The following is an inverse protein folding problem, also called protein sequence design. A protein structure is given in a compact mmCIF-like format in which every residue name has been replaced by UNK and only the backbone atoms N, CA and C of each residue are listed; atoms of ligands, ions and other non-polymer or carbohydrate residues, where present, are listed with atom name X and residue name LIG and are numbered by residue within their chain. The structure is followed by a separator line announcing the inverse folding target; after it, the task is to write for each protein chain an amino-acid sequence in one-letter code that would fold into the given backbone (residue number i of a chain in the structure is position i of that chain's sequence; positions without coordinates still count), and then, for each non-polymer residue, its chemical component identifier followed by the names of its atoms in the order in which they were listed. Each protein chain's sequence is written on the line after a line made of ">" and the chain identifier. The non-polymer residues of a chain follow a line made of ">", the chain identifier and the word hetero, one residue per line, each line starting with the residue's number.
data_IF_004833311262
#
_entry.id   IF_004833311262
#
_cell.length_a   1.000
_cell.length_b   1.000
_cell.length_c   1.000
_cell.angle_alpha   90.00
_cell.angle_beta   90.00
_cell.angle_gamma   90.00
#
_symmetry.space_group_name_H-M   'P 1'
#
loop_
_entity.id
_entity.type
_entity.pdbx_description
1 polymer ?
#
# COMPACT_ATOMS: atom_id res chain seq x y z
N UNK A 1 -9.05 -19.54 -8.74
CA UNK A 1 -8.63 -18.43 -8.30
C UNK A 1 -9.45 -17.38 -8.68
N UNK A 2 -9.47 -16.21 -7.78
CA UNK A 2 -10.23 -15.32 -8.40
C UNK A 2 -9.72 -14.00 -8.91
N UNK A 3 -10.29 -13.19 -10.05
CA UNK A 3 -9.73 -12.09 -10.42
C UNK A 3 -10.23 -11.49 -10.32
N UNK A 4 -10.15 -9.76 -10.34
CA UNK A 4 -10.82 -8.45 -10.86
C UNK A 4 -10.79 -8.46 -12.66
N UNK A 5 -11.34 -8.69 -13.13
CA UNK A 5 -11.39 -8.68 -14.66
C UNK A 5 -12.17 -7.41 -15.14
N UNK A 6 -11.76 -6.06 -14.16
CA UNK A 6 -11.74 -4.38 -14.34
C UNK A 6 -10.84 -4.41 -14.73
N UNK A 7 -10.01 -4.73 -14.37
CA UNK A 7 -8.34 -4.08 -15.03
C UNK A 7 -7.36 -4.93 -14.24
N UNK A 8 -5.98 -5.08 -14.94
CA UNK A 8 -5.13 -5.73 -14.66
C UNK A 8 -4.42 -5.85 -13.15
N UNK A 9 -4.53 -4.07 -13.19
CA UNK A 9 -3.87 -3.83 -11.20
C UNK A 9 -4.56 -3.15 -11.04
N UNK A 10 -5.40 -3.32 -9.84
CA UNK A 10 -6.48 -2.02 -8.79
C UNK A 10 -5.40 -1.60 -7.66
N UNK A 11 -6.09 -0.78 -7.03
CA UNK A 11 -5.46 0.14 -6.02
C UNK A 11 -6.69 0.14 -4.79
N UNK A 12 -6.20 0.39 -3.79
CA UNK A 12 -6.66 1.56 -2.88
C UNK A 12 -6.61 2.05 -2.28
N UNK A 13 -7.55 3.05 -2.35
CA UNK A 13 -7.33 4.82 -1.98
C UNK A 13 -6.89 4.91 -0.30
N UNK A 14 -6.38 6.11 0.17
CA UNK A 14 -6.03 6.50 1.16
C UNK A 14 -6.72 6.73 1.87
N UNK A 15 -8.34 6.38 1.55
CA UNK A 15 -9.15 6.97 2.14
C UNK A 15 -9.88 5.48 2.71
N UNK A 16 -10.17 4.48 1.92
CA UNK A 16 -10.59 3.75 2.17
C UNK A 16 -9.28 1.74 2.30
N UNK A 17 -8.30 2.50 2.86
CA UNK A 17 -7.12 1.39 3.46
C UNK A 17 -7.86 0.88 4.84
N UNK A 18 -9.46 0.96 5.55
CA UNK A 18 -9.00 0.52 6.87
C UNK A 18 -8.37 -1.35 6.74
N UNK A 19 -8.21 -1.80 7.64
CA UNK A 19 -7.48 -3.03 7.76
C UNK A 19 -8.93 -4.16 7.71
N UNK A 20 -10.12 -3.44 7.79
CA UNK A 20 -11.17 -4.20 8.91
C UNK A 20 -12.36 -3.98 7.23
N UNK A 21 -12.03 -3.22 6.58
CA UNK A 21 -13.12 -2.94 5.64
C UNK A 21 -13.57 -3.51 4.63
N UNK A 22 -14.31 -3.44 4.10
CA UNK A 22 -14.87 -4.08 2.60
C UNK A 22 -13.54 -4.05 1.52
N UNK A 23 -12.73 -2.31 1.25
CA UNK A 23 -11.70 -2.48 0.53
C UNK A 23 -10.93 -3.93 0.24
N UNK A 24 -10.25 -3.76 1.50
CA UNK A 24 -9.87 -4.41 1.53
C UNK A 24 -9.87 -6.43 1.96
N UNK A 25 -11.04 -6.23 2.24
CA UNK A 25 -11.54 -7.58 2.03
C UNK A 25 -11.71 -8.14 0.68
N UNK A 26 -12.46 -6.96 0.00
CA UNK A 26 -11.89 -7.57 -1.41
C UNK A 26 -10.71 -7.64 -2.26
N UNK A 27 -9.51 -7.14 -1.89
CA UNK A 27 -8.54 -7.19 -2.84
C UNK A 27 -7.92 -8.11 -1.57
N UNK A 28 -7.93 -8.85 -0.64
CA UNK A 28 -7.64 -9.67 -0.23
C UNK A 28 -7.63 -11.30 -0.90
N UNK A 29 -8.77 -11.35 -1.43
CA UNK A 29 -9.58 -12.25 -2.16
C UNK A 29 -9.43 -12.70 -3.70
N UNK A 30 -8.52 -11.51 -3.93
CA UNK A 30 -8.04 -11.76 -5.68
C UNK A 30 -6.79 -11.32 -5.96
N UNK A 31 -6.45 -12.03 -7.08
CA UNK A 31 -5.12 -12.37 -7.58
C UNK A 31 -4.19 -11.43 -8.59
N UNK A 32 -5.25 -10.08 -8.89
CA UNK A 32 -3.98 -9.60 -9.08
C UNK A 32 -2.90 -8.71 -8.52
N UNK A 33 -2.15 -8.23 -9.31
CA UNK A 33 -1.20 -7.33 -8.66
C UNK A 33 -1.78 -5.94 -8.04
N UNK A 34 -1.42 -5.85 -6.37
CA UNK A 34 -2.19 -4.66 -5.80
C UNK A 34 -1.86 -3.20 -5.68
N UNK A 35 -1.84 -1.94 -5.63
CA UNK A 35 -1.80 -0.77 -5.21
C UNK A 35 -2.59 -0.91 -3.55
N UNK A 36 -1.47 0.18 -2.93
CA UNK A 36 -2.13 0.96 -1.84
C UNK A 36 -1.76 1.93 -2.07
N UNK A 37 -2.22 3.12 -1.33
CA UNK A 37 -1.92 4.67 -0.95
C UNK A 37 -1.90 4.93 0.24
N UNK A 38 -0.57 5.37 0.40
CA UNK A 38 0.28 5.38 1.46
C UNK A 38 0.19 7.28 1.49
N UNK A 39 -0.19 8.07 2.75
CA UNK A 39 -0.69 9.35 3.01
C UNK A 39 0.15 9.49 4.19
N UNK A 40 0.24 10.98 4.39
CA UNK A 40 0.53 11.15 5.82
C UNK A 40 0.09 10.34 7.17
N UNK A 41 -1.17 10.01 7.20
CA UNK A 41 -1.92 9.12 8.20
C UNK A 41 -1.31 8.04 8.60
N UNK A 42 -0.81 7.62 7.69
CA UNK A 42 -0.62 5.86 7.74
C UNK A 42 0.84 6.02 8.42
N UNK A 43 0.68 5.16 9.48
CA UNK A 43 1.61 4.90 10.52
C UNK A 43 2.77 3.26 9.89
N UNK A 44 3.44 3.32 10.42
CA UNK A 44 4.68 2.36 10.06
C UNK A 44 4.11 0.84 10.49
N UNK A 45 3.31 0.89 11.77
CA UNK A 45 2.68 -0.51 11.88
C UNK A 45 1.63 -0.99 11.09
N UNK A 46 0.94 0.10 11.06
CA UNK A 46 -0.41 -0.30 10.57
C UNK A 46 -0.01 -0.51 8.72
N UNK A 47 0.97 0.16 8.32
CA UNK A 47 1.21 -0.23 7.08
C UNK A 47 1.57 -1.99 7.13
N UNK A 48 2.55 -2.41 8.07
CA UNK A 48 2.82 -3.96 8.27
C UNK A 48 1.78 -4.88 8.37
N UNK A 49 0.53 -4.24 9.21
CA UNK A 49 -0.96 -4.90 9.03
C UNK A 49 -0.88 -5.05 7.73
N UNK A 50 -1.50 -3.88 6.94
CA UNK A 50 -2.16 -3.71 5.41
C UNK A 50 -1.01 -4.61 4.78
N UNK A 51 -0.29 -4.56 4.73
CA UNK A 51 1.00 -6.06 4.03
C UNK A 51 0.25 -7.11 4.19
N UNK A 52 0.64 -7.56 5.54
CA UNK A 52 0.14 -8.58 6.07
C UNK A 52 -1.37 -9.15 5.39
N UNK A 53 -2.34 -8.20 5.51
CA UNK A 53 -3.04 -8.87 4.94
C UNK A 53 -3.67 -8.63 2.94
N UNK A 54 -2.73 -7.95 2.20
CA UNK A 54 -3.02 -7.90 1.63
C UNK A 54 -1.74 -8.59 0.70
N UNK A 55 -0.64 -9.16 1.02
CA UNK A 55 0.66 -9.95 0.68
C UNK A 55 1.22 -10.70 1.85
N UNK A 56 -0.15 -11.50 2.21
CA UNK A 56 0.80 -12.48 3.23
C UNK A 56 1.78 -13.60 2.94
N UNK A 57 1.97 -14.05 1.63
CA UNK A 57 2.91 -15.02 1.37
C UNK A 57 3.84 -13.89 0.85
N UNK A 58 4.55 -13.25 1.29
CA UNK A 58 5.58 -11.88 0.86
C UNK A 58 5.79 -12.19 -0.58
N UNK A 59 4.54 -12.37 -1.72
CA UNK A 59 5.26 -12.53 -2.71
C UNK A 59 5.89 -11.20 -3.59
N UNK A 60 7.40 -11.54 -3.88
CA UNK A 60 7.38 -10.30 -4.81
C UNK A 60 6.85 -9.28 -5.81
N UNK A 61 6.31 -8.36 -5.98
CA UNK A 61 5.69 -8.13 -7.32
C UNK A 61 4.05 -7.63 -6.89
N UNK A 62 3.44 -8.66 -5.43
CA UNK A 62 2.23 -8.47 -5.56
C UNK A 62 1.77 -7.16 -4.93
N UNK A 63 2.79 -6.23 -4.33
CA UNK A 63 1.89 -5.33 -3.54
C UNK A 63 2.85 -4.37 -4.08
N UNK A 64 2.26 -2.68 -4.64
CA UNK A 64 2.78 -1.65 -4.71
C UNK A 64 2.66 -0.56 -3.36
N UNK A 65 3.41 -0.02 -2.97
CA UNK A 65 3.03 1.16 -1.85
C UNK A 65 3.32 2.39 -2.81
N UNK A 66 2.00 3.44 -3.10
CA UNK A 66 2.09 4.42 -3.61
C UNK A 66 1.85 5.23 -2.65
N UNK A 67 3.38 5.90 -2.78
CA UNK A 67 3.56 7.34 -1.35
C UNK A 67 3.34 8.81 -2.19
N UNK A 68 1.89 9.26 -1.27
CA UNK A 68 1.57 10.65 -1.38
C UNK A 68 1.45 11.63 -0.13
N UNK A 69 2.71 11.97 0.26
CA UNK A 69 3.12 12.82 1.21
C UNK A 69 2.89 13.99 0.90
N UNK A 70 2.88 14.84 -0.33
CA UNK A 70 3.57 16.28 -0.56
C UNK A 70 5.18 16.56 -0.32
N UNK A 71 5.76 17.49 -0.91
CA UNK A 71 6.87 17.80 -1.36
C UNK A 71 7.50 18.37 0.30
N UNK A 72 6.19 18.99 0.79
CA UNK A 72 6.95 19.11 2.72
C UNK A 72 7.06 18.04 3.56
N UNK A 73 6.39 16.92 3.04
CA UNK A 73 6.37 15.89 4.30
C UNK A 73 6.96 14.87 4.00
N UNK A 74 7.34 14.28 2.44
CA UNK A 74 7.89 13.50 2.07
C UNK A 74 8.73 12.92 3.14
N UNK A 75 9.75 13.70 3.17
CA UNK A 75 11.59 13.57 3.70
C UNK A 75 11.13 13.28 5.14
N UNK A 76 10.19 13.34 5.91
CA UNK A 76 9.78 13.15 7.29
C UNK A 76 9.21 11.75 7.30
N UNK A 77 8.12 11.56 6.75
CA UNK A 77 7.07 10.62 6.47
C UNK A 77 7.66 8.67 5.48
N UNK A 78 8.32 9.48 4.78
CA UNK A 78 8.53 8.43 4.08
C UNK A 78 9.50 7.14 3.99
N UNK A 79 10.72 7.93 4.65
CA UNK A 79 11.98 7.33 5.29
C UNK A 79 11.32 6.20 6.66
N UNK A 80 10.51 6.50 7.55
CA UNK A 80 10.00 5.92 8.66
C UNK A 80 9.56 4.76 7.85
N UNK A 81 8.31 4.63 6.95
CA UNK A 81 7.89 3.27 6.25
C UNK A 81 9.04 2.73 5.78
N UNK A 82 9.73 2.88 4.81
CA UNK A 82 10.78 1.98 3.98
C UNK A 82 11.35 1.66 5.12
N UNK A 83 12.00 1.96 6.11
CA UNK A 83 12.61 1.30 7.43
C UNK A 83 12.16 0.34 8.17
N UNK A 84 10.64 0.36 8.37
CA UNK A 84 9.67 -0.54 8.57
C UNK A 84 9.57 -1.93 7.88
N UNK A 85 9.59 -1.07 6.78
CA UNK A 85 9.09 -2.46 5.72
C UNK A 85 10.00 -3.71 5.55
N UNK A 86 11.72 -2.65 5.20
CA UNK A 86 12.62 -3.58 5.31
C UNK A 86 13.16 -4.01 6.57
N UNK A 87 12.91 -3.49 7.54
CA UNK A 87 13.64 -4.19 9.17
C UNK A 87 12.52 -5.57 8.97
N UNK A 88 11.35 -5.78 8.31
CA UNK A 88 10.53 -6.59 8.57
C UNK A 88 10.54 -8.06 7.43
N UNK A 89 11.39 -7.62 6.83
CA UNK A 89 11.66 -8.19 5.34
C UNK A 89 10.53 -8.27 4.57
N UNK A 90 9.47 -7.53 4.16
CA UNK A 90 8.70 -6.99 3.46
C UNK A 90 8.91 -6.91 1.88
N UNK A 91 8.54 -8.01 1.11
CA UNK A 91 8.86 -7.65 -0.44
C UNK A 91 7.55 -6.66 -1.39
N UNK A 92 7.82 -5.54 -1.90
CA UNK A 92 7.01 -4.66 -2.44
C UNK A 92 7.93 -3.58 -3.33
N UNK A 93 7.33 -3.25 -4.08
CA UNK A 93 7.64 -2.14 -4.79
C UNK A 93 6.82 -0.59 -4.51
N UNK A 94 7.95 0.40 -4.30
CA UNK A 94 7.57 2.04 -3.95
C UNK A 94 7.22 2.69 -5.60
N UNK A 95 6.09 3.40 -5.24
CA UNK A 95 5.70 4.27 -6.22
C UNK A 95 5.77 5.61 -5.82
N UNK A 96 5.91 6.84 -6.33
CA UNK A 96 6.01 8.13 -6.06
C UNK A 96 4.60 8.78 -6.22
N UNK A 97 4.02 9.38 -5.91
CA UNK A 97 2.76 10.08 -6.58
C UNK A 97 2.97 11.33 -5.96
N UNK A 98 3.45 12.24 -6.61
CA UNK A 98 3.92 13.57 -6.25
C UNK A 98 2.40 14.51 -6.79
N UNK A 99 1.18 14.12 -6.85
CA UNK A 99 0.19 14.77 -6.98
C UNK A 99 -0.77 15.23 -6.32
N UNK A 100 -1.39 13.92 -5.29
CA UNK A 100 -2.45 14.02 -4.52
C UNK A 100 -2.09 14.84 -2.69
N UNK A 101 -0.63 14.52 -2.80
CA UNK A 101 -0.31 15.27 -1.59
C UNK A 101 0.31 16.75 -1.71
N UNK A 102 -0.02 17.42 -3.27
CA UNK A 102 0.21 18.91 -3.32
C UNK A 102 -0.90 19.51 -3.87
N UNK A 103 -1.85 19.79 -3.65
CA UNK A 103 -3.35 20.49 -3.71
C UNK A 103 -3.70 21.05 -2.59
#
# INVERSE_FOLDING_TARGET
>A
DWYATSGHMIWIGDRTRQPDHAHVEYCRGIKNPLGLKCGPSLTPDGLLELIDLLNPENEPGRLTLIARFGSDKVAEHLPKLVRAVKKEGRSVVWSSDPMHGNT
#
